data_IF_395978917039
#
_entry.id   IF_395978917039
#
_cell.length_a   1.000
_cell.length_b   1.000
_cell.length_c   1.000
_cell.angle_alpha   90.00
_cell.angle_beta   90.00
_cell.angle_gamma   90.00
#
_symmetry.space_group_name_H-M   'P 1'
#
loop_
_entity.id
_entity.type
_entity.pdbx_description
1 polymer ?
#
# COMPACT_ATOMS: atom_id res chain seq x y z
N UNK A 1 50.22 11.60 -8.29
CA UNK A 1 50.31 10.43 -7.96
C UNK A 1 50.47 10.01 -6.73
N UNK A 2 49.92 10.15 -5.62
CA UNK A 2 50.46 10.52 -4.46
C UNK A 2 49.96 8.94 -3.83
N UNK A 3 50.93 8.06 -2.97
CA UNK A 3 50.95 8.10 -1.50
C UNK A 3 50.06 6.73 -1.35
N UNK A 4 50.88 5.44 -0.07
CA UNK A 4 50.84 5.51 1.27
C UNK A 4 49.88 4.48 1.37
N UNK A 5 50.48 3.19 2.73
CA UNK A 5 51.37 3.55 3.63
C UNK A 5 51.84 2.20 3.92
N UNK A 6 53.25 2.08 3.89
CA UNK A 6 53.33 1.16 5.34
C UNK A 6 54.53 1.32 6.00
N UNK A 7 55.02 1.88 7.24
CA UNK A 7 56.09 1.32 7.98
C UNK A 7 56.02 1.85 9.74
N UNK A 8 56.43 0.70 11.27
CA UNK A 8 56.12 0.81 12.09
C UNK A 8 57.14 1.36 12.82
N UNK A 9 56.52 2.50 14.11
CA UNK A 9 57.84 2.67 14.65
C UNK A 9 57.44 3.02 16.33
N UNK A 10 57.39 2.33 17.48
CA UNK A 10 57.85 2.83 18.71
C UNK A 10 57.44 3.38 19.74
N UNK A 11 57.49 3.08 20.98
CA UNK A 11 57.62 3.89 22.22
C UNK A 11 56.27 4.54 22.98
N UNK A 12 55.78 4.52 23.68
CA UNK A 12 56.32 3.86 25.20
C UNK A 12 55.31 4.62 26.38
N UNK A 13 55.71 3.79 27.27
CA UNK A 13 55.43 4.16 28.93
C UNK A 13 53.82 4.18 29.01
N UNK A 14 53.02 3.27 30.30
CA UNK A 14 53.52 3.50 31.55
C UNK A 14 52.69 2.60 32.77
N UNK A 15 53.34 1.41 33.39
CA UNK A 15 52.10 0.81 34.73
C UNK A 15 51.86 2.09 35.77
N UNK A 16 50.83 2.22 36.24
CA UNK A 16 49.97 2.66 37.42
C UNK A 16 48.61 2.61 37.44
N UNK A 17 47.60 2.34 37.79
CA UNK A 17 47.81 1.50 39.32
C UNK A 17 46.44 1.29 39.71
N UNK A 18 46.35 0.35 40.64
CA UNK A 18 44.82 0.11 42.05
C UNK A 18 43.66 -0.62 41.12
N UNK A 19 43.36 -1.63 41.70
CA UNK A 19 42.09 -2.53 42.34
C UNK A 19 40.57 -2.53 41.35
N UNK A 20 41.03 -3.80 41.03
CA UNK A 20 39.76 -4.66 41.68
C UNK A 20 38.28 -4.71 41.58
N UNK A 21 37.65 -5.53 40.73
CA UNK A 21 37.05 -6.31 41.22
C UNK A 21 36.34 -7.38 40.47
N UNK A 22 36.39 -9.18 40.69
CA UNK A 22 35.73 -9.97 40.13
C UNK A 22 34.71 -10.04 39.56
N UNK A 23 33.74 -10.32 38.48
CA UNK A 23 33.09 -11.46 38.70
C UNK A 23 32.66 -12.02 37.54
N UNK A 24 32.84 -12.62 37.44
CA UNK A 24 31.85 -14.07 35.96
C UNK A 24 32.09 -13.60 34.61
N UNK A 25 32.69 -14.08 33.66
CA UNK A 25 32.79 -14.66 32.35
C UNK A 25 31.68 -15.63 32.18
N UNK A 26 30.38 -15.52 31.97
CA UNK A 26 29.54 -16.85 31.48
C UNK A 26 28.94 -16.94 29.78
N UNK A 27 30.33 -17.52 29.16
CA UNK A 27 29.95 -18.33 27.76
C UNK A 27 28.49 -19.35 28.04
N UNK A 28 27.80 -19.13 26.96
CA UNK A 28 26.69 -20.42 26.70
C UNK A 28 26.32 -20.25 25.53
N UNK A 29 25.58 -20.75 25.13
CA UNK A 29 26.23 -21.19 23.45
C UNK A 29 25.36 -21.43 22.17
N UNK A 30 25.39 -21.14 20.99
CA UNK A 30 24.57 -21.14 19.82
C UNK A 30 24.01 -22.49 19.88
N UNK A 31 22.58 -23.18 20.19
CA UNK A 31 22.11 -23.77 19.67
C UNK A 31 21.65 -23.92 17.78
N UNK A 32 22.39 -24.54 17.27
CA UNK A 32 21.70 -25.04 15.95
C UNK A 32 20.70 -25.94 15.85
N UNK A 33 19.13 -25.20 15.62
CA UNK A 33 18.58 -25.74 15.21
C UNK A 33 18.40 -26.63 13.73
N UNK A 34 18.75 -27.36 13.62
CA UNK A 34 18.57 -28.29 12.32
C UNK A 34 17.24 -28.58 11.97
N UNK A 35 16.37 -27.80 10.82
CA UNK A 35 15.16 -28.37 10.83
C UNK A 35 15.40 -29.12 9.80
N UNK A 36 14.71 -30.52 10.62
CA UNK A 36 14.71 -31.75 9.42
C UNK A 36 13.48 -31.79 8.44
N UNK A 37 13.47 -31.15 6.69
CA UNK A 37 12.64 -31.43 5.78
C UNK A 37 11.84 -32.73 6.20
N UNK A 38 10.51 -33.00 6.79
CA UNK A 38 9.93 -34.31 6.37
C UNK A 38 9.02 -34.13 5.21
N UNK A 39 9.31 -35.00 4.35
CA UNK A 39 8.73 -34.94 2.55
C UNK A 39 7.27 -35.93 3.38
N UNK A 40 5.89 -35.16 3.29
CA UNK A 40 5.08 -36.22 2.93
C UNK A 40 4.26 -35.13 2.65
N UNK A 41 3.14 -35.59 1.03
CA UNK A 41 3.10 -37.16 0.70
C UNK A 41 1.78 -36.84 -0.12
N UNK A 42 2.38 -37.18 -1.20
CA UNK A 42 2.14 -37.27 -2.53
C UNK A 42 0.97 -38.21 -2.63
N UNK A 43 -0.42 -38.30 -2.30
CA UNK A 43 -1.27 -39.34 -2.98
C UNK A 43 -1.80 -39.05 -4.38
N UNK A 44 -1.19 -39.80 -5.28
CA UNK A 44 -1.73 -40.34 -6.49
C UNK A 44 -2.72 -41.01 -6.73
N UNK A 45 -3.96 -40.99 -7.19
CA UNK A 45 -5.24 -42.19 -6.83
C UNK A 45 -5.03 -42.65 -8.77
N UNK A 46 -5.05 -44.01 -8.56
CA UNK A 46 -5.08 -44.93 -9.62
C UNK A 46 -6.04 -44.50 -10.93
N UNK A 47 -5.33 -45.04 -11.63
CA UNK A 47 -5.97 -45.31 -12.83
C UNK A 47 -6.08 -46.71 -12.85
N UNK A 48 -7.47 -47.89 -13.62
CA UNK A 48 -7.01 -48.68 -15.09
C UNK A 48 -7.99 -48.49 -15.74
N UNK A 49 -8.62 -48.98 -16.94
CA UNK A 49 -7.33 -50.09 -17.62
C UNK A 49 -7.48 -49.59 -19.49
N UNK A 50 -6.77 -50.53 -19.99
CA UNK A 50 -5.92 -50.63 -21.50
C UNK A 50 -6.96 -50.81 -22.36
N UNK A 51 -7.19 -50.23 -23.37
CA UNK A 51 -7.52 -50.59 -25.10
C UNK A 51 -6.20 -50.32 -25.86
N UNK A 52 -5.40 -51.54 -26.47
CA UNK A 52 -5.00 -51.98 -27.43
C UNK A 52 -5.16 -52.35 -28.84
N UNK A 53 -5.06 -51.37 -29.74
CA UNK A 53 -5.01 -52.21 -30.78
C UNK A 53 -4.09 -51.21 -31.82
N UNK A 54 -3.47 -52.12 -32.94
CA UNK A 54 -2.91 -51.99 -33.90
C UNK A 54 -2.06 -50.04 -34.25
N UNK A 55 -1.24 -50.22 -34.53
CA UNK A 55 -0.36 -49.16 -35.20
C UNK A 55 -0.41 -49.16 -36.65
N UNK A 56 0.21 -47.90 -37.66
CA UNK A 56 0.91 -48.21 -38.78
C UNK A 56 1.63 -46.99 -39.04
N UNK A 57 2.80 -47.66 -39.53
CA UNK A 57 3.76 -46.58 -39.70
C UNK A 57 3.60 -46.06 -40.93
N UNK A 58 4.01 -44.72 -41.25
CA UNK A 58 4.20 -44.02 -42.59
C UNK A 58 4.97 -42.95 -42.54
N UNK A 59 5.89 -42.96 -42.94
CA UNK A 59 7.40 -41.72 -43.05
C UNK A 59 7.22 -41.23 -44.78
N UNK A 60 7.47 -39.68 -44.97
CA UNK A 60 8.13 -39.74 -46.51
C UNK A 60 7.71 -38.26 -46.72
N UNK A 61 8.12 -37.20 -47.15
CA UNK A 61 9.50 -36.62 -46.81
C UNK A 61 8.88 -34.90 -46.42
N UNK A 62 10.25 -34.76 -46.05
CA UNK A 62 10.20 -33.47 -45.75
C UNK A 62 10.50 -32.46 -46.75
N UNK A 63 9.93 -30.89 -47.25
CA UNK A 63 10.35 -29.88 -47.94
C UNK A 63 11.11 -29.01 -47.78
N UNK A 64 12.37 -28.66 -47.74
CA UNK A 64 12.96 -27.26 -47.71
C UNK A 64 12.67 -25.91 -48.64
N UNK A 65 11.82 -25.08 -48.07
CA UNK A 65 12.02 -23.99 -49.04
C UNK A 65 12.58 -22.57 -47.68
N UNK A 66 13.63 -21.80 -48.58
CA UNK A 66 14.12 -21.35 -48.27
C UNK A 66 13.69 -19.80 -48.32
N UNK A 67 13.60 -18.91 -47.38
CA UNK A 67 13.18 -17.39 -47.62
C UNK A 67 14.14 -16.42 -47.99
N UNK A 68 13.88 -15.56 -48.82
CA UNK A 68 14.30 -14.64 -49.47
C UNK A 68 13.65 -12.87 -49.22
N UNK A 69 14.27 -12.44 -48.16
CA UNK A 69 13.60 -11.23 -47.47
C UNK A 69 12.81 -10.02 -48.78
N UNK A 70 11.39 -10.04 -48.85
CA UNK A 70 11.21 -8.84 -49.68
C UNK A 70 10.96 -7.77 -48.85
N UNK A 71 11.44 -6.60 -49.51
CA UNK A 71 10.89 -5.05 -48.50
C UNK A 71 9.15 -4.58 -49.09
N UNK A 72 8.44 -4.08 -48.18
CA UNK A 72 7.22 -3.69 -48.11
C UNK A 72 7.34 -2.75 -46.86
N UNK A 73 7.51 -1.21 -47.53
CA UNK A 73 6.80 -0.07 -46.90
C UNK A 73 5.34 -0.25 -46.78
N UNK A 74 4.59 0.49 -45.96
CA UNK A 74 3.26 1.21 -45.84
C UNK A 74 4.21 2.76 -45.31
N UNK A 75 3.51 3.04 -46.07
CA UNK A 75 3.56 5.09 -46.87
C UNK A 75 2.30 5.60 -45.82
N UNK A 76 2.49 6.34 -44.92
CA UNK A 76 1.87 7.20 -44.12
C UNK A 76 1.03 8.30 -45.27
N UNK A 77 0.01 8.41 -45.14
CA UNK A 77 -0.91 9.45 -46.05
C UNK A 77 -1.81 10.26 -45.20
N UNK A 78 -1.52 11.45 -44.64
CA UNK A 78 -2.42 12.06 -43.75
C UNK A 78 -3.27 12.51 -44.47
N UNK A 79 -4.63 12.50 -44.71
CA UNK A 79 -5.60 13.38 -45.04
C UNK A 79 -6.28 14.17 -43.79
N UNK A 80 -5.80 15.85 -43.93
CA UNK A 80 -6.93 16.73 -43.07
C UNK A 80 -7.56 17.07 -44.35
N UNK A 81 -9.25 16.90 -43.52
CA UNK A 81 -10.05 17.27 -43.95
C UNK A 81 -11.17 18.68 -43.67
N UNK A 82 -10.68 19.69 -43.77
CA UNK A 82 -11.69 20.70 -43.21
C UNK A 82 -12.82 21.26 -43.92
N UNK A 83 -13.91 20.94 -43.00
CA UNK A 83 -14.95 21.37 -42.88
C UNK A 83 -15.47 22.80 -42.64
N UNK A 84 -16.20 23.54 -43.72
CA UNK A 84 -16.79 24.85 -43.30
C UNK A 84 -17.76 24.95 -42.73
N UNK A 85 -17.96 26.23 -41.91
CA UNK A 85 -19.12 26.76 -41.50
C UNK A 85 -19.95 26.86 -42.43
N UNK A 86 -21.18 26.21 -41.95
CA UNK A 86 -22.63 26.29 -42.78
C UNK A 86 -23.78 27.12 -41.33
N UNK A 87 -24.09 28.43 -41.50
CA UNK A 87 -24.76 28.71 -40.69
C UNK A 87 -26.57 28.47 -40.53
N UNK A 88 -26.77 27.99 -39.39
CA UNK A 88 -28.81 28.38 -39.52
C UNK A 88 -28.60 29.02 -38.16
N UNK A 89 -29.93 29.86 -38.20
CA UNK A 89 -30.50 31.12 -37.25
C UNK A 89 -31.37 30.03 -36.65
N UNK A 90 -31.09 29.33 -35.80
CA UNK A 90 -32.47 29.07 -34.09
C UNK A 90 -33.04 30.34 -33.40
N UNK A 91 -34.51 30.61 -33.67
CA UNK A 91 -34.96 31.89 -32.83
C UNK A 91 -34.39 31.10 -31.55
N UNK A 92 -34.27 32.55 -30.56
CA UNK A 92 -34.86 32.40 -29.48
C UNK A 92 -36.01 32.06 -28.71
N UNK A 93 -35.73 31.19 -27.30
CA UNK A 93 -37.38 31.24 -26.88
C UNK A 93 -37.21 32.30 -25.77
N UNK A 94 -38.14 32.97 -25.05
CA UNK A 94 -38.78 33.69 -24.45
C UNK A 94 -37.75 33.60 -22.85
N UNK A 95 -36.99 34.14 -22.55
CA UNK A 95 -36.89 34.46 -21.12
C UNK A 95 -38.06 34.60 -19.95
N UNK A 96 -38.60 33.22 -19.40
CA UNK A 96 -39.01 33.57 -18.10
C UNK A 96 -38.41 33.89 -16.98
N UNK A 97 -38.60 34.79 -16.42
CA UNK A 97 -37.72 34.86 -14.79
C UNK A 97 -38.00 33.65 -13.90
N UNK A 98 -36.47 32.96 -13.23
CA UNK A 98 -36.85 32.50 -12.32
C UNK A 98 -37.25 32.86 -10.90
N UNK A 99 -37.74 32.44 -9.92
CA UNK A 99 -37.93 33.36 -8.95
C UNK A 99 -36.05 33.17 -8.26
N UNK A 100 -36.28 34.13 -7.35
CA UNK A 100 -35.40 34.16 -6.09
C UNK A 100 -35.04 33.02 -5.80
N UNK A 101 -33.58 32.49 -5.30
CA UNK A 101 -33.32 31.24 -4.43
C UNK A 101 -33.96 31.59 -2.87
N UNK A 102 -34.65 31.05 -2.23
CA UNK A 102 -35.12 31.14 -0.82
C UNK A 102 -33.91 31.13 -0.33
N UNK A 103 -32.93 32.26 0.29
CA UNK A 103 -32.08 31.79 1.18
C UNK A 103 -32.48 31.18 2.49
N UNK A 104 -32.30 29.81 2.55
CA UNK A 104 -32.62 29.01 3.51
C UNK A 104 -31.35 29.28 4.17
N UNK A 105 -31.09 29.94 5.63
CA UNK A 105 -30.05 30.49 6.84
C UNK A 105 -29.73 28.83 7.11
N UNK A 106 -29.17 28.26 6.44
CA UNK A 106 -28.08 27.00 6.92
C UNK A 106 -27.11 27.61 8.07
N UNK A 107 -27.40 27.82 9.32
CA UNK A 107 -25.83 27.66 9.58
C UNK A 107 -25.32 25.76 9.66
N UNK A 108 -24.49 26.12 9.54
CA UNK A 108 -23.19 24.76 9.41
C UNK A 108 -23.84 23.86 10.26
N UNK A 109 -24.15 22.91 10.22
CA UNK A 109 -24.50 21.78 11.65
C UNK A 109 -23.06 21.19 11.93
N UNK A 110 -23.06 20.78 13.17
CA UNK A 110 -21.61 21.17 14.16
C UNK A 110 -20.61 19.65 13.09
N UNK A 111 -21.53 18.93 12.65
CA UNK A 111 -21.63 17.58 11.79
C UNK A 111 -20.46 18.58 10.20
N UNK A 112 -20.78 20.01 10.17
CA UNK A 112 -20.23 20.12 8.79
C UNK A 112 -18.83 21.48 8.65
N UNK A 113 -18.53 21.13 9.91
CA UNK A 113 -17.39 21.71 10.10
C UNK A 113 -15.83 21.21 10.99
N UNK A 114 -16.28 19.84 10.98
CA UNK A 114 -15.19 18.90 11.60
C UNK A 114 -14.77 17.77 10.74
N UNK A 115 -12.99 17.39 10.52
CA UNK A 115 -13.03 16.78 9.52
C UNK A 115 -13.47 15.20 9.21
N UNK A 116 -13.76 15.00 8.18
CA UNK A 116 -14.58 13.03 7.95
C UNK A 116 -13.01 12.46 7.30
N UNK A 117 -12.81 11.65 8.08
CA UNK A 117 -11.79 10.59 7.47
C UNK A 117 -12.36 8.92 7.35
N UNK A 118 -12.01 8.69 5.94
CA UNK A 118 -12.54 7.42 5.57
C UNK A 118 -11.13 6.23 5.72
N UNK A 119 -10.84 5.52 6.56
CA UNK A 119 -10.31 4.49 6.53
C UNK A 119 -10.68 3.11 5.44
N UNK A 120 -10.00 2.30 4.82
CA UNK A 120 -10.59 1.67 4.42
C UNK A 120 -9.22 0.39 3.97
N UNK A 121 -9.91 -0.90 4.48
CA UNK A 121 -8.45 -1.83 4.78
C UNK A 121 -9.30 -2.82 3.58
N UNK A 122 -8.35 -2.67 2.45
CA UNK A 122 -8.17 -3.12 1.00
C UNK A 122 -7.80 -4.23 0.67
N UNK A 123 -8.72 -5.26 0.22
CA UNK A 123 -8.22 -6.76 -0.22
C UNK A 123 -8.36 -6.61 -1.83
N UNK A 124 -8.40 -7.36 -2.42
CA UNK A 124 -8.41 -8.43 -3.53
C UNK A 124 -10.01 -8.39 -3.66
N UNK A 125 -11.20 -8.57 -2.89
CA UNK A 125 -12.33 -8.98 -3.54
C UNK A 125 -13.03 -8.04 -1.89
N UNK A 126 -14.26 -7.51 -2.78
CA UNK A 126 -15.21 -6.52 -1.41
C UNK A 126 -15.55 -7.52 -0.13
N UNK A 127 -15.80 -8.58 -0.14
CA UNK A 127 -15.99 -9.67 0.83
C UNK A 127 -15.24 -9.03 1.95
N UNK A 128 -13.72 -9.12 1.88
CA UNK A 128 -12.50 -8.69 2.90
C UNK A 128 -12.30 -7.48 2.92
N UNK A 129 -13.49 -6.60 2.59
CA UNK A 129 -12.88 -5.11 2.46
C UNK A 129 -13.60 -4.38 3.58
N UNK A 130 -13.22 -3.60 4.70
CA UNK A 130 -13.87 -2.61 5.80
C UNK A 130 -13.40 -1.44 5.19
N UNK A 131 -14.82 -0.32 5.74
CA UNK A 131 -14.71 0.91 5.60
C UNK A 131 -14.88 1.22 6.91
N UNK A 132 -14.63 2.49 7.16
CA UNK A 132 -14.68 3.02 8.55
C UNK A 132 -14.83 4.82 8.50
N UNK A 133 -15.56 5.24 8.67
CA UNK A 133 -15.43 6.86 9.14
C UNK A 133 -15.48 7.26 10.37
N UNK A 134 -14.41 8.49 10.36
CA UNK A 134 -14.10 9.45 11.79
C UNK A 134 -14.81 10.56 11.52
N UNK A 135 -15.50 11.21 12.13
CA UNK A 135 -16.40 12.08 12.25
C UNK A 135 -15.07 12.96 13.65
N UNK A 136 -14.38 13.53 13.43
CA UNK A 136 -13.12 14.24 14.02
C UNK A 136 -12.46 13.01 14.33
N UNK A 137 -13.01 12.73 15.91
CA UNK A 137 -12.61 11.63 16.48
C UNK A 137 -13.85 10.96 17.05
N UNK A 138 -14.55 10.76 16.38
CA UNK A 138 -15.61 9.73 16.99
C UNK A 138 -15.83 8.82 15.71
N UNK A 139 -16.29 7.97 15.77
CA UNK A 139 -16.18 6.66 15.13
C UNK A 139 -17.99 6.67 14.26
N UNK A 140 -18.03 6.84 13.62
CA UNK A 140 -19.82 6.96 13.15
C UNK A 140 -20.20 5.94 11.98
N UNK A 141 -19.38 5.52 10.87
CA UNK A 141 -19.92 4.35 10.12
C UNK A 141 -18.55 3.27 10.32
N UNK A 142 -18.96 1.94 10.19
CA UNK A 142 -18.04 0.66 10.19
C UNK A 142 -18.91 -0.37 9.28
N UNK A 143 -18.19 -0.88 7.96
CA UNK A 143 -19.14 -1.73 7.13
C UNK A 143 -17.97 -2.30 6.92
N UNK A 144 -18.51 -3.88 6.94
CA UNK A 144 -17.59 -5.25 6.56
C UNK A 144 -17.81 -5.52 4.70
N UNK A 145 -17.35 -5.85 4.03
CA UNK A 145 -18.05 -6.46 2.57
C UNK A 145 -17.91 -5.51 1.34
N UNK A 146 -17.74 -4.22 1.88
CA UNK A 146 -17.37 -2.69 1.04
C UNK A 146 -16.49 -2.83 -0.44
N UNK A 147 -17.45 -2.68 -1.52
CA UNK A 147 -17.17 -2.97 -2.83
C UNK A 147 -16.61 -1.21 -3.27
N UNK A 148 -16.01 -0.95 -4.21
CA UNK A 148 -15.72 0.08 -4.83
C UNK A 148 -16.59 0.54 -4.81
N UNK A 149 -18.03 0.69 -5.38
CA UNK A 149 -19.11 2.02 -5.15
C UNK A 149 -19.25 2.59 -3.78
N UNK A 150 -19.17 1.88 -2.74
CA UNK A 150 -19.30 1.95 -1.29
C UNK A 150 -18.27 3.10 -0.89
N UNK A 151 -16.61 2.59 -1.28
CA UNK A 151 -16.07 2.95 -0.66
C UNK A 151 -15.99 4.56 -1.82
N UNK A 152 -16.67 4.89 -2.76
CA UNK A 152 -16.43 6.02 -3.41
C UNK A 152 -17.02 7.12 -2.95
N UNK A 153 -18.95 6.45 -2.64
CA UNK A 153 -19.55 7.27 -2.39
C UNK A 153 -19.18 7.73 -0.76
N UNK A 154 -18.83 6.87 0.19
CA UNK A 154 -17.92 7.54 1.24
C UNK A 154 -17.09 8.29 1.20
N UNK A 155 -16.09 7.89 0.00
CA UNK A 155 -15.01 9.34 -0.27
C UNK A 155 -15.61 10.34 -0.71
N UNK A 156 -16.94 10.92 -1.20
CA UNK A 156 -17.37 11.77 -1.87
C UNK A 156 -17.65 12.84 -0.52
N UNK A 157 -18.02 12.42 0.38
CA UNK A 157 -18.49 12.98 1.99
C UNK A 157 -17.27 12.93 2.76
N UNK A 158 -16.12 12.66 2.36
CA UNK A 158 -14.74 12.79 3.22
C UNK A 158 -13.44 13.76 2.95
N UNK A 159 -13.33 14.08 3.97
CA UNK A 159 -12.09 15.32 3.58
C UNK A 159 -10.74 14.75 2.85
N UNK A 160 -10.30 13.69 3.69
CA UNK A 160 -9.22 12.51 3.07
C UNK A 160 -9.30 10.83 3.19
N UNK A 161 -8.87 10.29 2.26
CA UNK A 161 -9.11 8.55 2.41
C UNK A 161 -7.64 7.98 3.06
N UNK A 162 -7.35 7.41 3.57
CA UNK A 162 -6.46 6.28 4.00
C UNK A 162 -6.86 4.83 3.59
N UNK A 163 -5.75 4.33 2.71
CA UNK A 163 -5.94 2.89 1.82
C UNK A 163 -4.81 1.97 2.54
N UNK A 164 -5.16 1.01 3.31
CA UNK A 164 -3.78 -0.03 3.57
C UNK A 164 -3.91 -0.89 2.06
N UNK A 165 -3.03 -0.69 0.98
CA UNK A 165 -2.78 -1.17 -0.03
C UNK A 165 -1.79 -0.74 -1.03
N UNK A 166 -1.07 -1.32 -1.37
CA UNK A 166 0.12 -0.66 -2.54
C UNK A 166 -0.62 0.29 -3.08
N UNK A 167 0.03 1.59 -3.18
CA UNK A 167 -0.33 2.87 -4.84
C UNK A 167 0.19 2.59 -5.41
N UNK A 168 1.67 2.39 -5.58
CA UNK A 168 2.71 1.79 -6.58
C UNK A 168 3.63 0.56 -6.33
N UNK A 169 4.39 0.81 -7.47
CA UNK A 169 5.42 -0.47 -7.74
C UNK A 169 6.97 0.38 -7.13
N UNK A 170 8.01 -0.56 -7.09
CA UNK A 170 9.11 0.00 -7.02
C UNK A 170 9.57 0.70 -8.18
N UNK A 171 10.38 1.44 -8.32
CA UNK A 171 10.94 2.13 -9.76
C UNK A 171 11.68 1.03 -11.00
N UNK A 172 12.64 0.83 -10.31
CA UNK A 172 13.30 -0.69 -10.80
C UNK A 172 12.47 -1.89 -11.29
N UNK A 173 11.25 -2.15 -10.50
CA UNK A 173 10.53 -3.08 -10.89
C UNK A 173 10.05 -2.76 -12.47
N UNK A 174 9.47 -2.02 -12.48
CA UNK A 174 8.82 -1.00 -13.57
C UNK A 174 9.60 -0.91 -14.77
N UNK A 175 11.22 -0.41 -14.04
CA UNK A 175 12.03 -0.24 -15.58
C UNK A 175 12.59 -2.09 -15.93
N UNK A 176 12.84 -2.71 -15.37
CA UNK A 176 13.37 -3.61 -15.41
C UNK A 176 11.77 -4.83 -16.09
N UNK A 177 10.64 -4.75 -15.82
CA UNK A 177 9.36 -5.59 -16.25
C UNK A 177 9.44 -4.82 -18.03
N UNK A 178 9.38 -3.47 -18.28
CA UNK A 178 9.28 -2.40 -18.88
C UNK A 178 9.93 -2.97 -19.84
N UNK A 179 11.36 -2.69 -20.28
CA UNK A 179 12.22 -3.54 -20.89
C UNK A 179 12.66 -5.01 -20.97
N UNK A 180 12.27 -5.52 -20.49
CA UNK A 180 12.19 -7.45 -20.35
C UNK A 180 10.88 -7.55 -21.50
N UNK A 181 9.48 -6.51 -21.08
CA UNK A 181 8.75 -6.63 -22.09
C UNK A 181 8.57 -6.36 -23.67
N UNK A 182 9.75 -5.41 -23.99
CA UNK A 182 10.15 -4.66 -25.04
C UNK A 182 11.02 -5.32 -25.71
N UNK A 183 11.90 -6.19 -25.11
CA UNK A 183 12.55 -7.20 -25.86
C UNK A 183 13.90 -6.57 -25.28
N UNK A 184 13.92 -5.23 -24.87
CA UNK A 184 15.43 -4.82 -24.82
C UNK A 184 16.40 -4.95 -23.32
N UNK A 185 17.55 -4.89 -23.46
CA UNK A 185 18.16 -5.39 -22.09
C UNK A 185 17.57 -4.56 -20.85
N UNK A 186 17.54 -4.99 -19.56
CA UNK A 186 17.09 -4.34 -18.48
C UNK A 186 18.28 -3.83 -18.09
N UNK A 187 17.92 -2.83 -16.73
CA UNK A 187 18.98 -1.84 -16.13
C UNK A 187 19.19 -2.63 -15.30
N UNK A 188 20.63 -2.35 -14.53
CA UNK A 188 21.17 -3.26 -13.54
C UNK A 188 20.32 -2.92 -12.27
N UNK A 189 19.57 -3.80 -11.69
CA UNK A 189 18.98 -3.38 -9.93
C UNK A 189 19.65 -5.06 -9.05
N UNK A 190 19.42 -4.47 -7.91
CA UNK A 190 19.84 -5.49 -6.59
C UNK A 190 18.42 -6.48 -6.95
N UNK A 191 18.20 -7.59 -6.21
CA UNK A 191 16.95 -8.09 -5.78
C UNK A 191 16.08 -7.27 -4.87
N UNK A 192 16.83 -6.40 -4.01
CA UNK A 192 16.03 -5.12 -2.96
C UNK A 192 15.51 -4.75 -3.76
N UNK A 193 16.17 -3.76 -4.30
CA UNK A 193 14.91 -2.96 -5.37
C UNK A 193 14.30 -3.38 -6.38
N UNK A 194 13.95 -4.38 -6.99
CA UNK A 194 12.79 -4.73 -7.19
C UNK A 194 12.33 -5.80 -6.23
N UNK A 195 12.37 -5.75 -5.25
CA UNK A 195 11.12 -5.97 -3.86
C UNK A 195 10.17 -4.89 -2.95
N UNK A 196 11.35 -3.70 -3.02
CA UNK A 196 10.74 -3.17 -2.07
C UNK A 196 10.88 -1.87 -2.70
N UNK A 197 10.15 -0.75 -1.95
CA UNK A 197 9.96 0.50 -2.37
C UNK A 197 10.90 1.27 -1.42
N UNK A 198 11.25 2.71 -1.65
CA UNK A 198 11.41 3.39 -1.02
C UNK A 198 11.04 3.57 0.68
N UNK A 199 9.59 3.82 0.71
CA UNK A 199 8.81 4.01 1.91
C UNK A 199 8.80 2.84 2.67
N UNK A 200 8.55 1.69 2.23
CA UNK A 200 8.85 0.00 2.88
C UNK A 200 10.36 -0.06 3.58
N UNK A 201 11.06 0.11 3.37
CA UNK A 201 12.75 0.22 3.82
C UNK A 201 12.34 1.58 5.26
N UNK A 202 11.89 2.59 5.18
CA UNK A 202 11.36 3.58 6.06
C UNK A 202 10.39 3.19 7.22
N UNK A 203 9.49 2.72 6.53
CA UNK A 203 8.76 1.71 7.92
C UNK A 203 8.71 0.42 8.12
N UNK A 204 9.99 -0.23 7.58
CA UNK A 204 10.68 -0.76 8.38
C UNK A 204 11.90 -0.50 9.37
N UNK A 205 12.31 0.51 8.97
CA UNK A 205 13.57 1.45 10.35
C UNK A 205 12.46 2.02 11.07
N UNK A 206 11.40 2.78 10.98
CA UNK A 206 10.68 3.43 11.95
C UNK A 206 9.74 2.26 12.76
N UNK A 207 9.36 1.58 12.59
CA UNK A 207 8.03 0.55 13.02
C UNK A 207 8.75 -1.07 13.58
N UNK A 208 9.90 -1.08 13.19
CA UNK A 208 10.84 -2.37 13.33
C UNK A 208 9.92 -3.48 12.40
N UNK A 209 8.64 -3.25 11.92
CA UNK A 209 8.07 -4.29 10.91
C UNK A 209 8.15 -4.39 9.56
N UNK A 210 8.74 -4.89 8.74
CA UNK A 210 8.42 -4.52 7.16
C UNK A 210 7.10 -4.65 6.70
N UNK A 211 6.92 -3.96 5.84
CA UNK A 211 5.74 -4.21 4.82
C UNK A 211 5.91 -6.12 3.59
N UNK A 212 4.82 -6.38 3.28
CA UNK A 212 5.04 -7.07 2.09
C UNK A 212 4.99 -6.60 1.02
N UNK A 213 5.85 -7.54 -0.04
CA UNK A 213 6.81 -6.90 -1.21
C UNK A 213 5.32 -6.61 -2.26
N UNK A 214 5.47 -6.17 -3.05
CA UNK A 214 3.51 -5.59 -3.89
C UNK A 214 4.61 -6.30 -5.22
N UNK A 215 6.23 -6.37 -5.40
CA UNK A 215 6.43 -7.24 -6.82
C UNK A 215 6.33 -8.98 -6.45
N UNK A 216 6.68 -9.20 -5.43
CA UNK A 216 7.07 -10.46 -5.10
C UNK A 216 6.13 -11.35 -4.05
N UNK A 217 5.64 -10.75 -2.93
CA UNK A 217 4.49 -11.27 -2.15
C UNK A 217 2.80 -11.13 -2.80
N UNK A 218 2.36 -11.73 -2.08
CA UNK A 218 0.64 -11.92 -2.60
C UNK A 218 0.11 -10.73 -2.60
N UNK A 219 0.33 -9.61 -2.42
CA UNK A 219 -0.23 -8.15 -2.44
C UNK A 219 -0.90 -7.79 -3.74
N UNK A 220 -0.11 -8.15 -4.95
CA UNK A 220 -0.13 -7.56 -6.54
C UNK A 220 -1.56 -7.12 -7.01
N UNK A 221 -2.34 -8.19 -6.74
CA UNK A 221 -3.90 -8.55 -7.31
C UNK A 221 -4.72 -7.20 -6.16
N UNK A 222 -4.40 -6.76 -4.92
CA UNK A 222 -4.70 -5.71 -4.03
C UNK A 222 -4.38 -4.75 -4.93
N UNK A 223 -3.13 -4.13 -5.15
CA UNK A 223 -2.47 -2.60 -6.09
C UNK A 223 -3.57 -2.99 -6.81
N UNK A 224 -3.55 -4.12 -7.93
CA UNK A 224 -4.27 -3.58 -9.55
C UNK A 224 -5.77 -3.34 -8.96
N UNK A 225 -6.07 -3.59 -7.76
CA UNK A 225 -7.21 -2.86 -7.11
C UNK A 225 -7.31 -1.53 -6.81
N UNK A 226 -6.35 -1.10 -6.15
CA UNK A 226 -5.73 0.22 -5.54
C UNK A 226 -6.06 0.97 -6.78
N UNK A 227 -5.01 0.89 -7.65
CA UNK A 227 -4.79 1.62 -9.39
C UNK A 227 -6.00 2.18 -9.50
N UNK A 228 -7.17 1.15 -9.90
CA UNK A 228 -8.27 1.31 -10.20
C UNK A 228 -9.62 2.31 -9.25
N UNK A 229 -9.27 2.14 -8.05
CA UNK A 229 -10.26 2.44 -7.14
C UNK A 229 -8.87 4.20 -6.62
N UNK A 230 -7.76 4.49 -7.03
CA UNK A 230 -7.42 6.19 -7.06
C UNK A 230 -7.90 6.63 -8.22
N UNK A 231 -7.80 5.85 -9.29
CA UNK A 231 -8.26 6.93 -10.01
C UNK A 231 -9.75 7.05 -10.19
N UNK A 232 -10.50 6.29 -9.65
CA UNK A 232 -12.12 6.79 -9.29
C UNK A 232 -12.19 8.20 -8.09
N UNK A 233 -11.62 7.75 -7.40
CA UNK A 233 -11.32 8.86 -6.06
C UNK A 233 -10.94 9.97 -6.68
N UNK A 234 -9.36 9.88 -7.47
CA UNK A 234 -8.73 11.05 -7.67
C UNK A 234 -8.12 11.72 -8.88
N UNK A 235 -8.78 10.46 -9.86
CA UNK A 235 -8.52 10.69 -11.61
C UNK A 235 -6.91 10.02 -12.17
N UNK A 236 -6.87 10.28 -13.01
CA UNK A 236 -5.82 9.40 -13.90
C UNK A 236 -4.47 10.83 -13.41
N UNK A 237 -3.75 9.86 -12.83
CA UNK A 237 -2.08 10.40 -12.48
C UNK A 237 -2.19 10.82 -10.99
N UNK A 238 -3.09 10.46 -10.37
CA UNK A 238 -3.22 11.22 -8.97
C UNK A 238 -1.97 11.05 -8.28
N UNK A 239 -1.64 11.82 -7.59
CA UNK A 239 -0.09 12.12 -6.78
C UNK A 239 -0.36 11.31 -5.44
N UNK A 240 0.72 10.51 -5.29
CA UNK A 240 0.72 8.70 -4.19
C UNK A 240 1.71 9.37 -3.35
N UNK A 241 2.22 10.20 -3.29
CA UNK A 241 3.27 10.78 -1.95
C UNK A 241 2.35 11.05 -0.71
N UNK A 242 1.11 10.98 -0.63
CA UNK A 242 0.74 11.14 0.77
C UNK A 242 0.33 12.77 0.97
N UNK A 243 0.45 13.52 -0.05
CA UNK A 243 0.13 15.23 0.17
C UNK A 243 -1.07 15.72 -0.04
N UNK A 244 -1.84 15.01 -0.22
CA UNK A 244 -2.97 15.54 -0.24
C UNK A 244 -4.25 14.52 -0.66
N UNK A 245 -5.33 14.21 -0.01
CA UNK A 245 -6.90 13.67 -0.72
C UNK A 245 -5.99 12.14 -0.60
N UNK A 246 -5.70 11.32 -0.93
CA UNK A 246 -5.62 9.93 -0.23
C UNK A 246 -4.26 9.73 -0.56
N UNK A 247 -4.32 8.92 0.54
CA UNK A 247 -2.91 8.48 1.37
C UNK A 247 -3.17 7.01 1.59
N UNK A 248 -1.89 6.97 1.57
CA UNK A 248 -1.47 4.54 1.55
C UNK A 248 -1.38 4.75 3.35
N UNK A 249 -1.88 3.69 3.92
CA UNK A 249 -1.40 3.82 5.53
C UNK A 249 -1.36 2.42 5.49
N UNK A 250 -0.37 1.70 6.72
CA UNK A 250 -0.43 1.09 7.34
C UNK A 250 -0.70 0.39 9.03
N UNK A 251 -2.00 -0.24 8.81
CA UNK A 251 -2.34 -0.61 10.47
C UNK A 251 -1.72 -1.14 10.98
N UNK A 252 -0.71 -2.11 10.03
CA UNK A 252 0.27 -3.26 11.32
C UNK A 252 1.13 -2.59 11.46
N UNK A 253 1.40 -1.27 10.84
CA UNK A 253 3.07 -0.67 11.04
C UNK A 253 2.69 0.04 12.34
N UNK A 254 1.21 0.54 12.26
CA UNK A 254 1.00 1.86 13.03
C UNK A 254 1.01 1.15 14.70
N UNK A 255 0.36 -0.31 14.77
CA UNK A 255 0.70 -1.08 15.93
C UNK A 255 1.47 -1.31 16.65
N UNK A 256 2.43 -1.56 15.36
CA UNK A 256 3.82 -1.84 16.04
C UNK A 256 4.96 -0.59 16.13
N UNK A 257 4.75 0.54 15.62
CA UNK A 257 5.52 1.82 16.36
C UNK A 257 4.68 2.44 17.73
N UNK A 258 3.12 1.97 17.78
CA UNK A 258 2.65 2.34 19.32
C UNK A 258 3.17 1.08 20.15
N UNK A 259 3.61 -0.05 19.50
CA UNK A 259 3.84 -1.11 20.63
C UNK A 259 2.67 -1.35 21.19
N UNK A 260 1.47 -1.73 20.94
CA UNK A 260 0.24 -1.81 21.42
C UNK A 260 0.43 -3.34 22.07
N UNK A 261 0.66 -4.52 21.10
CA UNK A 261 1.19 -5.78 21.25
C UNK A 261 2.25 -6.27 21.10
N UNK A 262 2.61 -7.40 21.47
CA UNK A 262 3.50 -8.17 21.18
C UNK A 262 3.42 -9.49 20.43
N UNK A 263 2.44 -9.75 19.63
CA UNK A 263 1.84 -10.54 19.08
C UNK A 263 1.05 -10.32 17.71
N UNK A 264 1.24 -10.67 16.30
CA UNK A 264 0.11 -10.48 15.59
C UNK A 264 -1.10 -10.47 15.75
N UNK A 265 -2.47 -9.30 16.16
CA UNK A 265 -3.46 -9.49 15.58
C UNK A 265 -4.55 -9.73 14.66
N UNK A 266 -3.61 -10.24 13.52
CA UNK A 266 -4.25 -10.95 12.27
C UNK A 266 -4.25 -12.92 12.67
N UNK A 267 -4.63 -12.99 13.11
CA UNK A 267 -4.44 -14.26 13.99
C UNK A 267 -6.06 -15.15 14.38
N UNK A 268 -6.86 -16.28 13.71
CA UNK A 268 -8.20 -16.40 14.31
C UNK A 268 -7.82 -16.72 16.08
N UNK A 269 -6.65 -16.99 16.42
CA UNK A 269 -6.94 -16.89 17.85
C UNK A 269 -6.43 -15.42 18.49
N UNK A 270 -6.12 -14.65 17.78
CA UNK A 270 -5.68 -13.00 18.34
C UNK A 270 -6.75 -12.22 18.98
N UNK A 271 -8.02 -12.27 18.86
CA UNK A 271 -9.20 -11.82 19.60
C UNK A 271 -8.98 -10.77 20.74
N UNK A 272 -7.26 -11.48 22.20
CA UNK A 272 -7.39 -10.65 22.96
C UNK A 272 -6.24 -9.57 22.52
N UNK A 273 -5.43 -9.68 21.17
CA UNK A 273 -4.79 -8.70 20.49
C UNK A 273 -5.90 -7.59 20.34
N UNK A 274 -6.83 -7.83 19.42
CA UNK A 274 -7.87 -7.16 18.68
C UNK A 274 -8.78 -6.19 19.79
N UNK A 275 -8.81 -7.09 20.80
CA UNK A 275 -9.24 -5.99 22.00
C UNK A 275 -8.39 -4.93 22.65
N UNK A 276 -7.13 -5.80 22.86
CA UNK A 276 -6.01 -4.49 23.87
C UNK A 276 -5.88 -3.28 22.38
N UNK A 277 -5.99 -3.56 21.41
CA UNK A 277 -5.66 -2.76 20.63
C UNK A 277 -7.41 -1.50 20.48
N UNK A 278 -8.28 -2.05 20.36
CA UNK A 278 -9.30 -1.71 20.52
C UNK A 278 -9.51 -0.49 21.45
N UNK A 279 -9.17 -0.94 23.07
CA UNK A 279 -9.29 -0.65 24.49
C UNK A 279 -8.18 0.36 24.45
N UNK A 280 -6.73 0.27 23.55
CA UNK A 280 -5.90 1.91 23.01
C UNK A 280 -6.37 2.70 22.36
N UNK A 281 -7.41 2.26 21.43
CA UNK A 281 -8.04 3.74 20.50
C UNK A 281 -9.31 4.47 21.26
N UNK A 282 -10.12 3.19 22.42
CA UNK A 282 -10.73 3.67 22.71
C UNK A 282 -10.55 4.69 24.09
N UNK A 283 -9.28 5.00 24.44
CA UNK A 283 -9.36 6.17 25.29
C UNK A 283 -9.02 7.46 24.78
N UNK A 284 -9.21 7.67 22.95
CA UNK A 284 -8.40 8.97 22.36
C UNK A 284 -10.10 8.98 21.34
N UNK A 285 -10.61 7.95 21.28
CA UNK A 285 -11.61 7.71 19.90
C UNK A 285 -13.00 7.93 20.61
N UNK A 286 -14.06 8.28 20.36
CA UNK A 286 -15.40 7.69 20.64
C UNK A 286 -15.47 6.92 19.57
N UNK A 287 -15.43 5.60 20.29
CA UNK A 287 -15.67 4.04 19.41
C UNK A 287 -16.98 4.02 18.97
N UNK A 288 -17.96 4.42 19.91
CA UNK A 288 -19.69 3.98 19.74
C UNK A 288 -20.00 2.97 20.55
N UNK A 289 -21.10 2.23 19.22
CA UNK A 289 -20.98 0.73 19.88
C UNK A 289 -20.02 0.08 19.22
N UNK A 290 -19.22 0.07 18.36
CA UNK A 290 -18.55 -0.91 17.06
C UNK A 290 -17.33 -1.46 18.00
N UNK A 291 -17.33 -1.36 19.36
CA UNK A 291 -15.63 -2.24 20.03
C UNK A 291 -16.09 -3.96 19.74
N UNK A 292 -16.67 -4.57 19.75
CA UNK A 292 -16.91 -5.89 19.81
C UNK A 292 -16.93 -6.48 17.97
N UNK A 293 -17.40 -5.56 17.24
CA UNK A 293 -17.06 -5.96 16.17
C UNK A 293 -15.83 -5.59 15.54
N UNK A 294 -14.73 -4.62 15.75
CA UNK A 294 -13.38 -4.10 15.64
C UNK A 294 -12.45 -5.38 16.65
N UNK A 295 -12.85 -6.00 17.74
CA UNK A 295 -12.49 -7.51 18.41
C UNK A 295 -13.09 -8.58 17.75
N UNK A 296 -13.95 -8.73 16.66
CA UNK A 296 -14.11 -9.94 16.06
C UNK A 296 -13.72 -9.85 14.65
N UNK A 297 -13.48 -8.89 13.97
CA UNK A 297 -12.91 -8.77 12.63
C UNK A 297 -11.22 -8.18 12.81
N UNK A 298 -10.19 -8.16 12.26
CA UNK A 298 -9.12 -7.56 11.88
C UNK A 298 -9.04 -6.71 10.84
N UNK A 299 -9.94 -6.91 9.94
CA UNK A 299 -10.27 -6.42 8.44
C UNK A 299 -10.76 -4.93 9.07
N UNK A 300 -12.29 -4.75 9.93
CA UNK A 300 -12.52 -3.72 10.66
C UNK A 300 -12.10 -3.52 11.74
N UNK A 301 -11.02 -3.76 12.18
CA UNK A 301 -10.06 -2.96 13.01
C UNK A 301 -8.82 -1.78 12.04
N UNK A 302 -8.62 -2.84 11.22
CA UNK A 302 -7.21 -2.11 10.33
C UNK A 302 -8.36 -1.08 9.32
N UNK A 303 -9.52 -1.20 9.21
CA UNK A 303 -10.21 0.30 8.67
C UNK A 303 -10.30 1.48 9.63
N UNK A 304 -10.77 0.66 10.98
CA UNK A 304 -10.76 2.20 11.88
C UNK A 304 -9.00 2.10 11.86
N UNK A 305 -8.17 1.96 11.93
CA UNK A 305 -6.60 2.21 11.96
C UNK A 305 -6.40 3.45 10.83
N UNK A 306 -6.40 2.77 9.38
CA UNK A 306 -6.52 3.40 8.16
C UNK A 306 -7.00 4.84 8.50
N UNK A 307 -8.11 5.03 9.21
CA UNK A 307 -8.65 6.54 9.70
C UNK A 307 -8.74 7.24 10.08
N UNK A 308 -7.54 6.35 11.58
CA UNK A 308 -7.05 7.05 12.65
C UNK A 308 -5.79 7.81 11.55
N UNK A 309 -4.80 6.71 10.96
CA UNK A 309 -3.52 7.34 10.43
C UNK A 309 -3.91 8.14 9.33
N UNK A 310 -4.91 8.27 8.92
CA UNK A 310 -4.91 9.40 7.67
C UNK A 310 -5.26 10.86 8.27
N UNK A 311 -5.60 10.97 9.54
CA UNK A 311 -5.98 12.05 10.34
C UNK A 311 -4.91 12.24 10.75
N UNK A 312 -3.80 11.47 11.23
CA UNK A 312 -2.29 12.13 11.74
C UNK A 312 -1.64 12.73 10.50
N UNK A 313 -1.87 11.66 9.40
CA UNK A 313 -1.47 12.58 8.05
C UNK A 313 -1.75 13.92 7.85
N UNK A 314 -2.81 14.20 7.61
CA UNK A 314 -3.44 15.48 7.78
C UNK A 314 -3.45 16.54 8.38
N UNK A 315 -2.75 15.79 10.00
CA UNK A 315 -2.05 16.56 11.14
C UNK A 315 -0.43 16.89 10.88
N UNK A 316 0.06 16.19 10.05
CA UNK A 316 1.67 16.17 10.19
C UNK A 316 2.32 15.43 11.12
N UNK A 317 1.39 14.61 11.40
CA UNK A 317 2.21 13.90 12.65
C UNK A 317 2.53 12.06 12.58
N UNK A 318 2.34 11.78 11.21
CA UNK A 318 2.84 10.82 10.21
C UNK A 318 4.96 11.10 9.51
N UNK A 319 5.32 9.85 9.30
CA UNK A 319 6.45 9.98 9.04
C UNK A 319 6.41 10.68 7.09
N UNK A 320 6.35 11.53 6.70
CA UNK A 320 6.05 12.09 5.54
C UNK A 320 7.30 11.62 4.64
N UNK A 321 7.26 11.81 3.38
CA UNK A 321 8.59 11.86 2.19
C UNK A 321 9.65 12.84 3.07
N UNK A 322 10.70 12.62 2.62
CA UNK A 322 11.81 13.86 2.93
C UNK A 322 11.71 14.49 1.11
N UNK A 323 12.32 15.67 1.06
CA UNK A 323 12.36 16.24 0.03
C UNK A 323 13.53 15.30 -1.28
N UNK A 324 14.13 14.57 -1.01
CA UNK A 324 14.97 13.78 -1.47
C UNK A 324 14.13 12.31 -2.41
N UNK A 325 13.02 11.72 -1.21
CA UNK A 325 12.43 11.14 -1.84
C UNK A 325 11.06 11.63 -2.24
N UNK A 326 10.56 12.76 -2.15
CA UNK A 326 9.56 13.32 -2.71
C UNK A 326 9.30 12.98 -4.20
N UNK A 327 9.72 12.71 -5.40
CA UNK A 327 9.95 12.83 -6.86
C UNK A 327 9.31 11.04 -7.24
N UNK A 328 10.33 10.35 -5.76
CA UNK A 328 9.74 8.70 -5.78
C UNK A 328 8.79 7.95 -5.37
N UNK A 329 8.50 9.19 -4.11
CA UNK A 329 6.79 8.82 -3.59
C UNK A 329 5.85 9.24 -4.04
N UNK A 330 5.80 9.98 -5.08
CA UNK A 330 4.60 10.38 -6.11
C UNK A 330 4.69 9.42 -6.97
N UNK A 331 5.83 8.11 -7.44
CA UNK A 331 5.40 7.31 -8.48
C UNK A 331 5.56 6.01 -7.65
N UNK A 332 5.75 5.63 -6.64
CA UNK A 332 5.86 4.04 -5.83
C UNK A 332 4.86 4.45 -4.91
N UNK A 333 4.10 5.58 -4.26
CA UNK A 333 3.76 5.39 -3.26
C UNK A 333 4.05 5.37 -1.79
N UNK A 334 3.47 6.30 -1.15
CA UNK A 334 4.20 6.34 0.24
C UNK A 334 2.71 5.47 1.09
N UNK A 335 3.89 4.68 2.51
CA UNK A 335 3.11 4.15 3.93
C UNK A 335 3.34 5.53 4.41
N UNK A 336 2.24 5.97 5.11
CA UNK A 336 1.94 6.60 6.50
C UNK A 336 1.71 5.91 7.75
N UNK A 337 2.66 5.87 8.57
CA UNK A 337 2.92 5.82 10.15
C UNK A 337 3.20 6.36 11.07
N UNK A 338 2.43 6.71 11.96
CA UNK A 338 2.40 7.19 12.92
C UNK A 338 4.04 7.57 13.71
N UNK A 339 4.00 8.82 13.42
CA UNK A 339 5.68 9.49 14.19
C UNK A 339 5.89 9.77 15.69
N UNK A 340 4.46 9.87 16.59
CA UNK A 340 4.48 10.17 17.66
C UNK A 340 3.68 9.53 18.25
N UNK A 341 3.55 9.07 19.86
CA UNK A 341 2.48 8.16 20.39
C UNK A 341 1.28 8.13 19.95
N UNK A 342 0.82 6.99 20.70
CA UNK A 342 -0.72 6.83 20.41
C UNK A 342 -1.69 8.70 20.26
N UNK A 343 -1.28 9.00 21.72
CA UNK A 343 -2.32 10.06 22.35
C UNK A 343 -2.35 11.13 21.69
N UNK A 344 -1.25 11.29 20.14
CA UNK A 344 -1.21 12.15 19.22
C UNK A 344 -2.57 12.24 18.58
N UNK A 345 -3.27 11.15 18.37
CA UNK A 345 -4.70 10.99 18.19
C UNK A 345 -6.12 11.69 18.43
N UNK A 346 -5.24 12.62 19.75
CA UNK A 346 -6.08 13.41 20.20
C UNK A 346 -6.19 14.51 19.35
N UNK A 347 -5.45 15.24 18.54
CA UNK A 347 -5.35 16.07 17.75
C UNK A 347 -6.85 15.86 16.08
N UNK A 348 -7.20 14.87 16.62
CA UNK A 348 -8.33 14.07 15.56
C UNK A 348 -9.80 15.12 16.08
N UNK A 349 -9.82 15.39 17.55
CA UNK A 349 -10.93 16.14 17.98
C UNK A 349 -11.02 17.14 17.39
N UNK A 350 -10.07 18.45 17.25
CA UNK A 350 -10.07 19.62 16.60
C UNK A 350 -9.10 19.57 14.93
N UNK A 351 -9.38 18.57 13.95
CA UNK A 351 -9.14 18.92 12.81
C UNK A 351 -10.60 19.23 12.24
N UNK A 352 -10.41 20.37 11.85
CA UNK A 352 -11.61 21.27 10.93
C UNK A 352 -11.45 21.13 9.36
N UNK A 353 -12.53 20.44 9.03
CA UNK A 353 -13.00 20.36 7.51
C UNK A 353 -12.58 21.46 6.12
#
# INVERSE_FOLDING_TARGET
MAEIVDLVGRDGAAMADLEGRHVAVCRNPVRSVRRRWSSSGFRTSTAPPSLRVAGRSHRIPGRSATCRPGRCRPTVRSRRQSYRRGGMMLRRPGRRRAPPPIMRSARPRDHDLRMRLLGVDLASQPKNTSVAVLDGAKLVHLASEADDDAIVDLAADSAVVGIDAPLGWPDAFIDVVTAHHRGESPPPATPKDLQLRRTDHIVAEHSGKRPLSVSTDRIGVVALRAIRLLERLAGAGADRSGSAGVYETYPGGAVAAWTLVDRSYKRADSGPERAAIVAALGRHLDLGGFTEQMAASDDDLDAVLCAAIVGLAAAGRTHAPEESDTAQAAREGWIHIPRGPIEDLAVLATLDG
#
